data_IF_744958943806
#
_entry.id   IF_744958943806
#
_cell.length_a   1.000
_cell.length_b   1.000
_cell.length_c   1.000
_cell.angle_alpha   90.00
_cell.angle_beta   90.00
_cell.angle_gamma   90.00
#
_symmetry.space_group_name_H-M   'P 1'
#
loop_
_entity.id
_entity.type
_entity.pdbx_description
1 polymer ?
#
# COMPACT_ATOMS: atom_id res chain seq x y z
N UNK A 1 12.26 -28.87 13.99
CA UNK A 1 11.99 -28.87 12.46
C UNK A 1 11.87 -27.15 12.41
N UNK A 2 12.51 -27.29 11.05
CA UNK A 2 12.82 -25.64 10.77
C UNK A 2 11.90 -24.50 10.60
N UNK A 3 12.30 -23.26 11.13
CA UNK A 3 10.95 -22.63 11.36
C UNK A 3 10.36 -21.48 9.88
N UNK A 4 11.28 -21.92 8.52
CA UNK A 4 10.31 -21.75 7.32
C UNK A 4 9.84 -22.33 7.35
N UNK A 5 10.03 -24.02 7.21
CA UNK A 5 8.82 -24.95 7.20
C UNK A 5 7.74 -24.93 7.75
N UNK A 6 7.64 -24.51 9.23
CA UNK A 6 7.04 -23.97 10.26
C UNK A 6 5.91 -23.38 9.63
N UNK A 7 6.59 -21.96 8.92
CA UNK A 7 5.65 -20.99 8.44
C UNK A 7 5.44 -21.35 7.20
N UNK A 8 5.82 -21.93 6.31
CA UNK A 8 5.15 -22.54 5.09
C UNK A 8 3.38 -23.21 5.27
N UNK A 9 3.87 -23.81 6.45
CA UNK A 9 2.73 -25.07 6.86
C UNK A 9 1.35 -24.11 7.52
N UNK A 10 1.91 -23.16 8.06
CA UNK A 10 0.62 -21.89 8.45
C UNK A 10 -0.02 -21.58 7.27
N UNK A 11 1.03 -20.93 6.53
CA UNK A 11 0.46 -19.78 5.59
C UNK A 11 -0.66 -21.37 4.62
N UNK A 12 -0.17 -22.37 4.24
CA UNK A 12 -0.37 -23.25 3.41
C UNK A 12 -2.40 -23.68 4.12
N UNK A 13 -2.09 -23.40 5.61
CA UNK A 13 -3.32 -23.71 6.02
C UNK A 13 -4.02 -22.86 6.46
N UNK A 14 -3.78 -21.23 6.47
CA UNK A 14 -4.48 -20.22 6.38
C UNK A 14 -5.38 -20.42 5.46
N UNK A 15 -4.86 -20.23 3.90
CA UNK A 15 -5.29 -20.54 2.56
C UNK A 15 -5.90 -21.19 2.27
N UNK A 16 -6.50 -22.43 3.16
CA UNK A 16 -7.50 -23.38 2.90
C UNK A 16 -8.45 -23.46 3.89
N UNK A 17 -8.19 -22.65 4.85
CA UNK A 17 -9.35 -22.11 5.77
C UNK A 17 -9.79 -21.34 5.23
N UNK A 18 -9.12 -20.14 4.66
CA UNK A 18 -10.03 -19.11 4.07
C UNK A 18 -10.64 -19.69 3.09
N UNK A 19 -10.31 -20.22 2.62
CA UNK A 19 -11.46 -20.68 0.80
C UNK A 19 -12.64 -21.58 1.85
N UNK A 20 -12.69 -22.21 2.83
CA UNK A 20 -14.01 -22.42 3.74
C UNK A 20 -14.81 -21.52 4.00
N UNK A 21 -13.92 -20.54 4.76
CA UNK A 21 -14.93 -19.52 5.46
C UNK A 21 -15.75 -18.38 4.10
N UNK A 22 -14.81 -18.40 2.74
CA UNK A 22 -15.52 -18.19 1.36
C UNK A 22 -16.81 -18.67 1.30
N UNK A 23 -16.72 -19.71 1.21
CA UNK A 23 -17.54 -20.92 0.84
C UNK A 23 -19.34 -20.95 2.05
N UNK A 24 -18.64 -21.28 3.03
CA UNK A 24 -19.90 -21.46 4.08
C UNK A 24 -19.79 -19.44 4.50
N UNK A 25 -19.51 -18.72 4.20
CA UNK A 25 -20.36 -17.72 3.87
C UNK A 25 -21.42 -17.33 2.95
N UNK A 26 -20.59 -17.71 1.23
CA UNK A 26 -21.78 -17.88 0.21
C UNK A 26 -23.31 -18.80 0.89
N UNK A 27 -22.69 -19.80 1.17
CA UNK A 27 -23.48 -20.91 1.47
C UNK A 27 -24.49 -20.29 2.16
N UNK A 28 -24.20 -19.22 3.67
CA UNK A 28 -25.00 -18.53 4.24
C UNK A 28 -25.86 -17.68 4.21
N UNK A 29 -25.32 -16.83 3.17
CA UNK A 29 -25.76 -15.61 2.29
C UNK A 29 -26.86 -16.35 1.28
N UNK A 30 -27.18 -17.21 0.47
CA UNK A 30 -27.63 -17.90 0.00
C UNK A 30 -29.28 -18.48 0.47
N UNK A 31 -28.72 -19.42 1.71
CA UNK A 31 -29.50 -20.21 2.59
C UNK A 31 -30.48 -18.95 3.93
N UNK A 32 -30.27 -17.65 4.04
CA UNK A 32 -31.04 -17.03 5.43
C UNK A 32 -31.56 -15.68 4.56
N UNK A 33 -30.84 -14.87 3.59
CA UNK A 33 -31.18 -13.65 3.59
C UNK A 33 -30.98 -12.75 4.21
N UNK A 34 -30.18 -13.07 5.46
CA UNK A 34 -30.08 -12.43 6.83
C UNK A 34 -28.54 -11.51 6.64
N UNK A 35 -27.93 -10.66 6.93
CA UNK A 35 -26.75 -10.34 6.89
C UNK A 35 -25.72 -11.14 7.59
N UNK A 36 -24.42 -11.16 6.58
CA UNK A 36 -23.29 -12.11 7.89
C UNK A 36 -22.90 -11.18 8.80
N UNK A 37 -23.25 -12.35 9.21
CA UNK A 37 -21.94 -11.85 10.98
C UNK A 37 -20.43 -11.46 10.67
N UNK A 38 -20.68 -11.14 12.04
CA UNK A 38 -19.02 -10.11 11.75
C UNK A 38 -17.95 -10.75 11.24
N UNK A 39 -17.29 -10.75 10.24
CA UNK A 39 -15.97 -11.72 9.57
C UNK A 39 -14.90 -12.04 11.35
N UNK A 40 -14.56 -10.90 11.93
CA UNK A 40 -13.43 -11.95 12.83
C UNK A 40 -14.64 -12.90 13.59
N UNK A 41 -15.55 -13.28 14.35
CA UNK A 41 -16.02 -13.69 14.86
C UNK A 41 -16.41 -15.49 13.89
N UNK A 42 -16.74 -15.64 13.15
CA UNK A 42 -16.34 -16.18 11.73
C UNK A 42 -15.44 -17.13 11.39
N UNK A 43 -14.45 -16.19 11.56
CA UNK A 43 -12.83 -16.79 11.48
C UNK A 43 -12.73 -17.36 12.56
N UNK A 44 -12.80 -17.06 13.78
CA UNK A 44 -12.53 -17.39 15.11
C UNK A 44 -13.30 -18.86 15.43
N UNK A 45 -14.89 -18.92 15.06
CA UNK A 45 -15.72 -20.18 14.71
C UNK A 45 -15.24 -21.30 14.13
N UNK A 46 -14.51 -20.78 12.75
CA UNK A 46 -13.71 -21.80 11.71
C UNK A 46 -12.41 -22.06 12.34
N UNK A 47 -12.01 -20.97 13.48
CA UNK A 47 -10.23 -21.55 13.28
C UNK A 47 -10.31 -22.70 14.58
N UNK A 48 -11.40 -22.30 15.80
CA UNK A 48 -11.85 -23.20 16.71
C UNK A 48 -12.28 -24.20 16.65
N UNK A 49 -13.02 -24.77 15.07
CA UNK A 49 -13.45 -25.71 14.65
C UNK A 49 -12.25 -26.51 13.91
N UNK A 50 -11.77 -25.77 12.89
CA UNK A 50 -10.75 -26.86 12.02
C UNK A 50 -9.76 -27.08 12.69
N UNK A 51 -9.28 -26.25 12.87
CA UNK A 51 -7.98 -26.31 14.22
C UNK A 51 -7.29 -26.28 15.13
N UNK A 52 -8.80 -27.08 16.50
CA UNK A 52 -9.01 -27.33 17.40
C UNK A 52 -7.31 -28.20 17.77
N UNK A 53 -6.79 -28.82 17.13
CA UNK A 53 -5.72 -29.60 17.51
C UNK A 53 -4.28 -28.73 17.31
N UNK A 54 -4.69 -27.77 17.16
CA UNK A 54 -3.12 -26.99 17.02
C UNK A 54 -3.14 -25.87 18.46
N UNK A 55 -1.62 -25.51 19.19
CA UNK A 55 -1.33 -24.84 20.13
C UNK A 55 -2.36 -23.60 20.89
N UNK A 56 -2.91 -23.18 21.55
CA UNK A 56 -3.81 -21.32 21.35
C UNK A 56 -3.09 -20.33 20.68
N UNK A 57 -1.57 -20.41 21.02
CA UNK A 57 -0.17 -19.11 19.98
C UNK A 57 -0.22 -19.56 18.52
N UNK A 58 -0.52 -21.21 17.89
CA UNK A 58 -0.54 -21.19 16.40
C UNK A 58 -2.23 -20.89 15.94
N UNK A 59 -2.89 -21.19 17.01
CA UNK A 59 -4.46 -20.62 16.94
C UNK A 59 -4.75 -19.32 16.20
N UNK A 60 -3.88 -18.34 17.21
CA UNK A 60 -4.54 -17.11 17.50
C UNK A 60 -3.45 -16.08 16.52
N UNK A 61 -2.55 -17.23 15.76
CA UNK A 61 -1.63 -16.38 14.70
C UNK A 61 -2.44 -17.19 13.41
N UNK A 62 -2.79 -17.87 13.45
CA UNK A 62 -3.44 -18.54 12.34
C UNK A 62 -5.01 -17.37 11.88
N UNK A 63 -6.12 -17.14 13.52
CA UNK A 63 -6.64 -16.24 12.60
C UNK A 63 -6.34 -14.64 12.10
N UNK A 64 -5.15 -14.05 12.62
CA UNK A 64 -4.44 -12.98 12.30
C UNK A 64 -4.29 -13.01 10.95
N UNK A 65 -4.00 -13.77 10.64
CA UNK A 65 -3.42 -14.41 9.25
C UNK A 65 -4.41 -14.48 8.25
N UNK A 66 -5.63 -15.19 8.28
CA UNK A 66 -7.13 -15.73 8.11
C UNK A 66 -7.32 -13.65 8.37
N UNK A 67 -7.67 -13.42 8.87
CA UNK A 67 -8.29 -12.03 8.94
C UNK A 67 -7.15 -11.20 8.11
N UNK A 68 -5.93 -11.17 8.04
CA UNK A 68 -5.07 -9.94 7.42
C UNK A 68 -5.50 -10.32 5.70
N UNK A 69 -5.56 -11.13 5.39
CA UNK A 69 -6.06 -11.99 3.76
C UNK A 69 -7.54 -12.00 3.56
N UNK A 70 -8.34 -11.59 4.33
CA UNK A 70 -10.02 -12.08 4.06
C UNK A 70 -10.36 -9.91 3.97
N UNK A 71 -9.62 -9.35 4.83
CA UNK A 71 -10.18 -7.91 4.45
C UNK A 71 -8.88 -7.39 4.27
N UNK A 72 -7.45 -7.34 4.29
CA UNK A 72 -6.70 -6.26 4.63
C UNK A 72 -5.71 -6.56 3.14
N UNK A 73 -4.81 -6.11 2.86
CA UNK A 73 -3.37 -6.24 1.25
C UNK A 73 -3.12 -7.51 2.54
N UNK A 74 -3.06 -8.39 2.74
CA UNK A 74 -2.63 -9.41 2.82
C UNK A 74 -0.97 -9.70 3.64
N UNK A 75 -0.71 -10.34 3.02
CA UNK A 75 1.36 -10.06 3.60
C UNK A 75 1.89 -8.63 3.38
N UNK A 76 1.05 -8.03 2.99
CA UNK A 76 1.92 -6.32 2.12
C UNK A 76 1.81 -5.39 3.68
N UNK A 77 0.76 -5.72 4.45
CA UNK A 77 0.35 -5.20 5.80
C UNK A 77 1.45 -4.74 6.57
N UNK A 78 2.42 -5.78 6.46
CA UNK A 78 3.72 -5.36 7.20
C UNK A 78 4.61 -4.33 6.80
N UNK A 79 4.68 -4.47 5.55
CA UNK A 79 5.62 -3.80 4.78
C UNK A 79 5.27 -2.46 4.73
N UNK A 80 3.51 -2.27 4.16
CA UNK A 80 3.42 -0.89 4.69
C UNK A 80 2.77 0.03 5.73
N UNK A 81 2.97 -1.01 7.17
CA UNK A 81 3.11 -0.37 8.13
C UNK A 81 4.51 -0.38 8.25
N UNK A 82 5.03 -0.34 8.04
CA UNK A 82 6.88 0.04 8.11
C UNK A 82 6.91 1.95 7.97
N UNK A 83 7.27 2.70 9.09
CA UNK A 83 7.37 3.90 8.04
C UNK A 83 8.99 4.34 7.65
N UNK A 84 9.66 4.00 7.33
CA UNK A 84 11.06 3.63 6.32
C UNK A 84 10.53 2.68 4.87
N UNK A 85 9.74 2.25 4.82
CA UNK A 85 9.30 1.67 3.12
C UNK A 85 8.50 2.83 2.20
N UNK A 86 9.01 3.25 1.28
CA UNK A 86 8.57 4.24 0.54
C UNK A 86 7.81 3.63 -0.73
N UNK A 87 8.00 2.41 -1.20
CA UNK A 87 7.70 1.38 -2.39
C UNK A 87 7.71 -0.04 -1.73
N UNK A 88 6.83 -0.25 -1.94
CA UNK A 88 6.02 -1.75 -2.24
C UNK A 88 6.15 -2.36 -3.55
N UNK A 89 6.73 -3.01 -3.68
CA UNK A 89 6.57 -3.32 -5.54
C UNK A 89 6.44 -5.14 -5.48
N UNK A 90 5.92 -5.88 -6.35
CA UNK A 90 5.59 -6.71 -6.45
C UNK A 90 5.17 -7.38 -7.65
N UNK A 91 6.24 -8.48 -8.06
CA UNK A 91 6.74 -8.95 -9.37
C UNK A 91 6.36 -10.40 -9.25
N UNK A 92 4.78 -10.82 -9.65
CA UNK A 92 4.36 -11.90 -9.59
C UNK A 92 3.66 -12.29 -7.89
N UNK A 93 3.54 -13.61 -7.71
CA UNK A 93 2.99 -13.90 -6.49
C UNK A 93 4.26 -14.45 -5.18
N UNK A 94 5.49 -14.63 -5.83
CA UNK A 94 6.86 -15.04 -5.27
C UNK A 94 7.46 -13.97 -5.08
N UNK A 95 7.80 -12.87 -5.33
CA UNK A 95 8.67 -11.76 -5.32
C UNK A 95 8.20 -10.61 -4.74
N UNK A 96 8.44 -10.06 -3.83
CA UNK A 96 8.32 -8.65 -3.10
C UNK A 96 9.06 -8.04 -2.76
N UNK A 97 9.70 -6.82 -2.98
CA UNK A 97 10.73 -5.90 -2.63
C UNK A 97 10.33 -4.67 -2.45
N UNK A 98 10.86 -3.98 -1.34
CA UNK A 98 11.03 -2.72 -0.83
C UNK A 98 12.07 -1.69 -1.32
N UNK A 99 11.30 -0.35 -1.58
CA UNK A 99 12.44 0.80 -1.57
C UNK A 99 12.18 1.53 0.15
N UNK A 100 13.66 1.26 0.36
CA UNK A 100 13.95 2.09 1.61
C UNK A 100 14.98 3.18 1.38
N UNK A 101 14.80 4.29 1.69
CA UNK A 101 16.04 5.79 1.34
C UNK A 101 16.44 5.38 0.21
N UNK A 102 15.70 4.99 -1.06
CA UNK A 102 16.39 5.12 -2.40
C UNK A 102 16.77 3.88 -2.58
N UNK A 103 16.43 2.71 -1.76
CA UNK A 103 17.01 1.51 -2.51
C UNK A 103 16.21 0.29 -2.41
N UNK A 104 16.36 -0.32 -3.04
CA UNK A 104 15.54 -1.26 -3.66
C UNK A 104 16.10 -2.57 -2.90
N UNK A 105 15.36 -3.12 -2.01
CA UNK A 105 15.67 -4.62 -1.25
C UNK A 105 14.44 -5.48 -1.25
N UNK A 106 14.94 -7.09 -1.75
CA UNK A 106 14.46 -7.90 -1.60
C UNK A 106 13.68 -8.62 -0.38
N UNK A 107 12.64 -8.78 -0.42
CA UNK A 107 11.82 -9.22 1.22
C UNK A 107 12.04 -10.65 1.04
N UNK A 108 11.10 -11.19 2.81
CA UNK A 108 10.70 -12.74 2.47
C UNK A 108 9.71 -12.63 2.40
N UNK A 109 8.79 -11.74 2.09
CA UNK A 109 7.37 -11.31 1.95
C UNK A 109 6.70 -11.91 0.68
N UNK A 110 5.70 -13.04 0.54
CA UNK A 110 5.35 -13.54 -0.60
C UNK A 110 4.04 -14.11 -0.57
N UNK A 111 3.06 -13.86 -1.79
CA UNK A 111 1.70 -14.45 -1.31
C UNK A 111 2.22 -15.74 -1.93
N UNK A 112 0.38 -16.63 -1.08
CA UNK A 112 0.68 -18.01 -1.51
C UNK A 112 0.64 -18.56 -2.42
N UNK A 113 0.11 -17.65 -3.32
CA UNK A 113 -0.61 -18.35 -5.11
C UNK A 113 -0.94 -17.20 -6.10
N UNK A 114 -0.53 -16.92 -6.94
CA UNK A 114 -1.27 -15.95 -7.83
C UNK A 114 -2.86 -15.67 -7.39
N UNK A 115 -3.37 -16.58 -7.27
CA UNK A 115 -4.84 -15.81 -6.84
C UNK A 115 -5.02 -14.90 -6.01
N UNK A 116 -3.99 -15.53 -4.75
CA UNK A 116 -3.94 -14.50 -3.67
C UNK A 116 -3.52 -13.29 -4.06
N UNK A 117 -2.59 -13.17 -4.74
CA UNK A 117 -1.90 -11.88 -5.45
C UNK A 117 -3.36 -11.08 -5.98
N UNK A 118 -4.08 -12.02 -6.76
CA UNK A 118 -5.43 -11.09 -7.76
C UNK A 118 -6.30 -10.20 -6.65
N UNK A 119 -6.40 -11.45 -6.06
CA UNK A 119 -7.59 -11.51 -4.50
C UNK A 119 -7.51 -10.33 -3.73
N UNK A 120 -5.80 -10.21 -3.70
CA UNK A 120 -5.04 -8.60 -3.13
C UNK A 120 -5.70 -7.51 -3.80
N UNK A 121 -5.08 -7.63 -5.05
CA UNK A 121 -5.24 -6.52 -5.73
C UNK A 121 -6.95 -6.54 -6.25
N UNK A 122 -7.78 -7.05 -6.45
CA UNK A 122 -9.25 -6.81 -6.54
C UNK A 122 -9.42 -6.07 -5.55
N UNK A 123 -9.38 -6.40 -4.14
CA UNK A 123 -9.65 -5.48 -2.85
C UNK A 123 -9.34 -4.39 -2.73
N UNK A 124 -8.06 -3.99 -3.10
CA UNK A 124 -7.62 -2.66 -3.52
C UNK A 124 -8.46 -1.60 -4.16
N UNK A 125 -8.66 -2.50 -5.40
CA UNK A 125 -9.20 -1.46 -6.65
C UNK A 125 -10.72 -1.33 -6.68
N UNK A 126 -11.49 -2.43 -5.85
CA UNK A 126 -13.03 -2.28 -5.80
C UNK A 126 -13.40 -1.46 -5.06
N UNK A 127 -12.80 -0.60 -3.86
CA UNK A 127 -13.30 0.11 -2.88
C UNK A 127 -13.19 1.71 -3.95
N UNK A 128 -12.18 2.06 -4.80
CA UNK A 128 -11.68 2.85 -5.26
C UNK A 128 -12.71 2.98 -6.52
N UNK A 129 -13.57 1.86 -7.12
CA UNK A 129 -14.06 1.91 -8.24
C UNK A 129 -13.48 1.88 -9.37
N UNK A 130 -12.10 0.78 -9.15
CA UNK A 130 -11.31 0.41 -10.22
C UNK A 130 -11.50 -0.90 -10.87
N UNK A 131 -11.45 -1.56 -11.74
CA UNK A 131 -10.75 -2.20 -12.03
C UNK A 131 -9.82 -3.03 -12.50
N UNK A 132 -8.97 -3.96 -13.28
CA UNK A 132 -8.33 -4.34 -14.07
C UNK A 132 -8.34 -5.85 -14.82
N UNK A 133 -8.92 -5.98 -16.18
CA UNK A 133 -9.02 -7.55 -16.26
C UNK A 133 -8.66 -7.43 -18.06
N UNK A 134 -8.63 -8.45 -18.65
CA UNK A 134 -7.88 -8.48 -19.88
C UNK A 134 -7.80 -7.90 -21.08
N UNK A 135 -9.04 -6.80 -20.89
CA UNK A 135 -9.06 -6.01 -21.79
C UNK A 135 -8.98 -4.97 -21.60
N UNK A 136 -8.28 -4.37 -20.24
CA UNK A 136 -7.60 -2.93 -19.44
C UNK A 136 -6.76 -3.73 -18.59
N UNK A 137 -5.65 -4.20 -18.90
CA UNK A 137 -4.94 -5.26 -18.09
C UNK A 137 -3.83 -4.16 -17.40
N UNK A 138 -4.06 -2.63 -17.36
CA UNK A 138 -3.39 -1.84 -16.22
C UNK A 138 -3.70 -0.53 -15.82
N UNK A 139 -4.06 -0.13 -14.51
CA UNK A 139 -4.31 0.80 -14.39
C UNK A 139 -3.67 1.18 -12.68
N UNK A 140 -3.81 2.51 -12.97
CA UNK A 140 -3.69 3.65 -12.13
C UNK A 140 -4.48 3.99 -10.82
N UNK A 141 -4.34 3.55 -9.49
CA UNK A 141 -5.35 4.14 -9.28
C UNK A 141 -4.53 4.71 -7.46
N UNK A 142 -5.33 5.72 -6.71
CA UNK A 142 -5.10 6.49 -5.64
C UNK A 142 -5.38 6.15 -3.97
N UNK A 143 -4.89 5.36 -3.22
CA UNK A 143 -5.05 5.14 -2.16
C UNK A 143 -6.14 6.46 -0.87
N UNK A 144 -6.69 6.04 0.00
CA UNK A 144 -7.27 7.06 0.85
C UNK A 144 -6.43 7.55 1.29
N UNK A 145 -5.27 7.49 2.11
CA UNK A 145 -4.18 7.72 2.66
C UNK A 145 -3.22 8.47 1.91
N UNK A 146 -3.84 8.45 0.26
CA UNK A 146 -3.09 8.92 -0.83
C UNK A 146 -1.75 8.46 -1.34
N UNK A 147 -1.36 7.08 -1.60
CA UNK A 147 -0.94 6.19 -1.45
C UNK A 147 -1.18 5.60 -2.93
N UNK A 148 0.05 5.73 -4.10
CA UNK A 148 -0.41 5.80 -5.54
C UNK A 148 -0.46 4.14 -5.98
N UNK A 149 -1.08 3.24 -6.42
CA UNK A 149 -1.13 1.91 -6.73
C UNK A 149 -1.14 1.74 -8.32
N UNK A 150 0.18 1.53 -8.90
CA UNK A 150 -0.09 0.65 -9.83
C UNK A 150 -0.35 -0.50 -10.88
N UNK A 151 -1.24 -1.26 -11.04
CA UNK A 151 -1.26 -2.74 -11.52
C UNK A 151 -1.19 -2.97 -12.63
N UNK A 152 -0.43 -4.05 -13.18
CA UNK A 152 -0.61 -4.83 -14.58
C UNK A 152 -0.59 -5.86 -14.51
N UNK A 153 -1.82 -6.56 -15.62
CA UNK A 153 -1.86 -8.15 -15.25
C UNK A 153 -1.80 -8.74 -16.75
N UNK A 154 -1.33 -9.79 -16.82
CA UNK A 154 -1.64 -10.59 -18.06
C UNK A 154 -2.82 -10.21 -19.12
N UNK A 155 -2.71 -9.52 -20.16
CA UNK A 155 -0.85 -10.37 -21.06
C UNK A 155 0.06 -8.83 -21.12
N UNK A 156 -0.45 -8.52 -20.68
CA UNK A 156 1.40 -6.96 -20.37
C UNK A 156 2.03 -7.07 -19.45
N UNK A 157 1.75 -8.17 -18.68
CA UNK A 157 2.39 -8.65 -17.52
C UNK A 157 2.91 -10.28 -17.72
N UNK A 158 4.07 -10.26 -18.49
CA UNK A 158 4.60 -11.80 -18.71
C UNK A 158 4.61 -12.58 -17.52
N UNK A 159 5.06 -12.33 -16.77
CA UNK A 159 5.66 -12.80 -15.46
C UNK A 159 4.96 -13.13 -14.45
N UNK A 160 3.26 -12.67 -14.56
CA UNK A 160 2.33 -12.92 -13.90
C UNK A 160 1.42 -11.10 -13.19
N UNK A 161 0.97 -11.48 -12.31
CA UNK A 161 0.38 -9.87 -12.25
C UNK A 161 1.87 -9.25 -11.00
N UNK A 162 1.93 -7.74 -11.73
CA UNK A 162 2.51 -6.85 -11.31
C UNK A 162 1.93 -5.39 -10.49
N UNK A 163 2.18 -5.15 -9.16
CA UNK A 163 1.76 -4.33 -8.48
C UNK A 163 2.89 -3.58 -7.87
N UNK A 164 2.86 -2.27 -7.87
CA UNK A 164 3.37 -1.17 -7.06
C UNK A 164 3.00 -0.15 -6.34
N UNK A 165 2.64 0.18 -4.99
CA UNK A 165 2.40 0.99 -3.90
C UNK A 165 3.20 1.88 -3.20
N UNK A 166 3.42 3.04 -3.93
CA UNK A 166 4.31 4.08 -3.79
C UNK A 166 3.61 4.60 -2.77
N UNK A 167 3.99 5.07 -1.13
CA UNK A 167 3.18 5.28 0.04
C UNK A 167 3.40 6.96 -0.02
N UNK A 168 2.49 7.68 0.04
CA UNK A 168 2.30 9.06 0.22
C UNK A 168 3.03 9.67 1.69
N UNK A 169 4.26 10.14 1.56
CA UNK A 169 5.42 10.34 2.42
C UNK A 169 4.46 11.41 3.16
N UNK A 170 3.89 11.22 4.51
CA UNK A 170 3.11 12.45 5.41
C UNK A 170 4.09 13.51 6.43
N UNK A 171 5.58 13.01 5.97
CA UNK A 171 6.87 13.85 6.40
C UNK A 171 7.13 15.10 5.34
N UNK A 172 6.71 15.96 5.40
CA UNK A 172 7.15 17.12 4.11
C UNK A 172 7.75 17.81 5.31
N UNK A 173 9.18 17.94 4.88
CA UNK A 173 10.32 19.16 5.81
C UNK A 173 9.40 20.84 5.31
N UNK A 174 9.30 21.24 6.06
CA UNK A 174 8.63 22.81 5.41
C UNK A 174 10.13 23.94 5.37
N UNK A 175 9.97 24.83 5.20
CA UNK A 175 11.00 25.36 4.56
C UNK A 175 12.43 25.58 5.63
N UNK A 176 11.59 26.04 6.97
CA UNK A 176 12.98 26.05 7.81
C UNK A 176 13.56 24.80 8.24
N UNK A 177 12.76 23.53 8.08
CA UNK A 177 13.48 22.39 8.48
C UNK A 177 14.68 21.71 6.78
N UNK A 178 14.24 22.41 5.74
CA UNK A 178 15.31 22.23 4.56
C UNK A 178 16.70 22.62 5.24
N UNK A 179 16.48 23.85 5.42
CA UNK A 179 17.56 24.64 6.02
C UNK A 179 18.49 23.59 7.14
N UNK A 180 17.68 23.32 8.40
CA UNK A 180 18.45 22.29 9.29
C UNK A 180 18.78 21.09 8.27
N UNK A 181 18.46 20.48 7.89
CA UNK A 181 18.91 19.53 6.99
C UNK A 181 19.98 19.99 6.37
N UNK A 182 20.28 20.99 5.96
CA UNK A 182 21.46 21.61 5.14
C UNK A 182 20.87 21.59 3.59
N UNK A 183 19.69 21.35 3.17
CA UNK A 183 19.03 21.81 2.16
C UNK A 183 19.05 23.04 1.12
N UNK A 184 19.00 23.95 2.62
CA UNK A 184 18.58 25.18 1.78
C UNK A 184 19.89 25.67 2.71
N UNK A 185 20.20 27.35 2.24
CA UNK A 185 21.10 28.00 3.09
C UNK A 185 19.67 29.32 3.26
N UNK A 186 20.31 29.80 4.55
CA UNK A 186 19.18 30.89 5.14
C UNK A 186 19.12 31.87 4.13
N UNK A 187 20.18 32.35 3.69
CA UNK A 187 19.75 33.18 2.70
C UNK A 187 18.93 32.77 1.65
N UNK A 188 18.82 31.79 0.70
CA UNK A 188 18.48 31.31 -0.06
C UNK A 188 17.08 31.58 0.50
N UNK A 189 16.50 30.78 1.92
CA UNK A 189 14.74 30.52 2.11
C UNK A 189 14.74 31.74 2.19
N UNK A 190 15.00 32.90 2.55
CA UNK A 190 14.93 34.33 2.87
C UNK A 190 14.15 34.81 1.01
N UNK A 191 15.54 34.75 0.37
CA UNK A 191 15.27 34.81 -1.53
C UNK A 191 13.70 34.71 -1.46
N UNK A 192 13.67 33.00 -1.31
CA UNK A 192 12.74 32.28 -1.85
C UNK A 192 11.43 32.72 -1.40
N UNK A 193 11.28 32.78 0.06
CA UNK A 193 10.04 33.83 0.72
C UNK A 193 9.96 34.91 0.22
N UNK A 194 11.18 35.99 0.26
CA UNK A 194 10.55 37.44 -0.37
C UNK A 194 10.09 37.21 -2.27
N UNK A 195 11.04 36.19 -3.06
CA UNK A 195 10.12 35.75 -4.54
C UNK A 195 8.41 35.54 -4.40
N UNK A 196 7.75 34.25 -3.84
CA UNK A 196 6.65 34.17 -3.46
C UNK A 196 6.08 35.07 -2.73
N UNK A 197 6.34 35.54 -1.58
CA UNK A 197 5.78 37.19 -1.34
C UNK A 197 5.31 38.43 -2.36
N UNK A 198 6.56 38.53 -3.28
CA UNK A 198 6.04 39.13 -4.58
C UNK A 198 5.69 38.64 -5.84
N UNK A 199 4.72 37.29 -5.82
CA UNK A 199 4.50 36.57 -6.59
C UNK A 199 5.36 36.28 -7.87
N UNK A 200 6.79 36.31 -7.98
CA UNK A 200 7.32 35.91 -9.10
C UNK A 200 6.97 34.26 -9.34
N UNK A 201 7.24 34.29 -10.56
CA UNK A 201 7.14 32.82 -11.36
C UNK A 201 8.67 32.51 -10.90
N UNK A 202 8.61 31.23 -10.03
CA UNK A 202 10.00 30.24 -9.63
C UNK A 202 9.71 28.72 -10.61
N UNK A 203 10.83 28.31 -11.09
CA UNK A 203 11.16 27.43 -11.55
C UNK A 203 11.62 26.25 -11.18
N UNK A 204 11.94 25.36 -10.39
CA UNK A 204 12.27 24.40 -10.24
C UNK A 204 12.25 23.00 -10.79
N UNK A 205 13.79 22.26 -10.95
CA UNK A 205 13.98 21.70 -12.17
C UNK A 205 15.10 20.84 -11.44
N UNK A 206 15.11 19.27 -12.13
CA UNK A 206 16.07 18.21 -11.40
C UNK A 206 15.58 16.94 -12.00
N UNK A 207 16.40 16.24 -11.85
CA UNK A 207 15.89 14.53 -11.86
C UNK A 207 15.11 14.15 -11.08
N UNK A 208 14.75 12.96 -11.24
CA UNK A 208 13.76 11.95 -10.51
C UNK A 208 14.02 11.52 -9.29
N UNK A 209 13.78 11.78 -7.91
CA UNK A 209 13.71 11.34 -6.45
C UNK A 209 14.77 12.87 -5.92
N UNK A 210 15.16 14.07 -6.78
CA UNK A 210 15.97 15.10 -6.36
C UNK A 210 15.39 16.26 -5.39
N UNK A 211 13.93 15.87 -5.17
CA UNK A 211 13.50 16.70 -3.82
C UNK A 211 12.59 17.78 -4.56
N UNK A 212 12.28 17.75 -5.75
CA UNK A 212 11.59 19.01 -6.82
C UNK A 212 10.01 19.37 -6.07
N UNK A 213 9.68 18.40 -5.72
CA UNK A 213 8.24 18.62 -5.01
C UNK A 213 8.19 18.63 -3.57
N UNK A 214 9.37 18.17 -2.99
CA UNK A 214 9.67 18.31 -1.59
C UNK A 214 10.05 20.25 -1.29
N UNK A 215 10.69 20.88 -2.29
CA UNK A 215 10.99 21.76 -2.51
C UNK A 215 10.01 23.10 -2.74
N UNK A 216 8.75 22.11 -3.81
CA UNK A 216 7.77 23.29 -4.02
C UNK A 216 6.61 22.87 -3.06
N UNK A 217 6.52 21.96 -2.47
CA UNK A 217 5.63 21.95 -1.14
C UNK A 217 6.14 22.55 0.16
N UNK A 218 7.67 22.85 0.57
CA UNK A 218 7.94 23.99 0.88
C UNK A 218 8.28 25.48 0.69
N UNK A 219 7.86 25.73 -0.29
CA UNK A 219 7.62 27.10 -0.91
C UNK A 219 6.25 27.38 -0.88
N UNK A 220 5.13 26.51 -0.67
CA UNK A 220 3.68 26.64 -0.76
C UNK A 220 3.66 27.17 0.68
N UNK A 221 4.14 26.79 2.04
CA UNK A 221 4.25 27.49 3.06
C UNK A 221 4.53 29.08 2.91
N UNK A 222 5.44 29.67 2.42
CA UNK A 222 5.47 30.88 2.18
C UNK A 222 4.21 31.98 1.59
N UNK A 223 3.19 31.07 0.61
CA UNK A 223 1.64 32.02 0.45
C UNK A 223 0.60 32.46 1.32
N UNK A 224 0.49 33.48 1.41
CA UNK A 224 -0.55 33.96 2.46
C UNK A 224 -1.56 33.12 2.61
N UNK A 225 -2.33 32.29 4.08
CA UNK A 225 -3.19 31.66 3.93
C UNK A 225 -4.79 32.01 3.20
N UNK A 226 -4.63 33.64 2.97
CA UNK A 226 -6.13 34.22 2.27
C UNK A 226 -5.74 34.46 0.63
N UNK A 227 -4.72 33.50 0.28
CA UNK A 227 -4.85 33.37 -0.88
C UNK A 227 -5.08 32.12 -1.75
N UNK A 228 -6.17 32.41 -2.93
CA UNK A 228 -6.16 30.96 -3.65
C UNK A 228 -5.16 30.26 -4.44
N UNK A 229 -5.08 29.15 -3.97
CA UNK A 229 -3.90 28.41 -4.73
C UNK A 229 -4.49 27.59 -5.66
N UNK A 230 -4.05 27.28 -7.28
CA UNK A 230 -4.60 26.11 -7.62
C UNK A 230 -3.56 25.29 -8.21
N UNK A 231 -3.50 24.44 -8.29
CA UNK A 231 -2.35 23.17 -8.65
C UNK A 231 -2.57 22.48 -10.08
N UNK A 232 -1.73 22.26 -10.83
CA UNK A 232 -1.79 21.52 -12.45
C UNK A 232 -1.58 20.59 -12.23
N UNK A 233 -1.82 19.19 -11.89
CA UNK A 233 -0.62 18.19 -11.88
C UNK A 233 -1.13 16.91 -12.39
N UNK A 234 -0.05 16.44 -12.92
CA UNK A 234 -0.32 14.74 -13.81
C UNK A 234 -1.05 13.90 -12.67
N UNK A 235 -0.77 13.93 -11.29
CA UNK A 235 -1.09 13.43 -10.57
C UNK A 235 -0.63 14.35 -8.69
N UNK A 236 -1.78 14.43 -8.27
CA UNK A 236 -1.87 15.53 -7.05
C UNK A 236 -0.78 14.53 -5.45
N UNK A 237 0.51 15.83 -5.96
CA UNK A 237 1.15 15.58 -5.19
C UNK A 237 1.45 16.81 -4.22
N UNK A 238 1.26 17.95 -4.28
CA UNK A 238 1.08 19.33 -3.69
C UNK A 238 0.08 19.31 -2.83
N UNK A 239 0.33 19.82 -1.60
CA UNK A 239 -0.74 20.36 -0.75
C UNK A 239 -0.67 21.60 0.24
#
# INVERSE_FOLDING_TARGET
MDERVRRRHLDELAAELRRRLVERRRAQAAADGAGLGPLPEAVRELVDEDAAILEPSTRERLRELILREAVGLGPLEELLADPEVEEVMVNGHQRVYVERRGRIEPTEVHFASEQSLRDAIERILTPLGRRVDELSPMVDARLEDGSRVHVVIPPLAVDGPSMSIRRFSAARPGPRELVNLGTLTEELHDELAAAVAARRSILVSGGTGSGKTTLLNALSAFVDPTERVVTIEDAAELR
#
